data_IF_810761987540
#
_entry.id   IF_810761987540
#
_cell.length_a   1.000
_cell.length_b   1.000
_cell.length_c   1.000
_cell.angle_alpha   90.00
_cell.angle_beta   90.00
_cell.angle_gamma   90.00
#
_symmetry.space_group_name_H-M   'P 1'
#
loop_
_entity.id
_entity.type
_entity.pdbx_description
1 polymer ?
#
# COMPACT_ATOMS: atom_id res chain seq x y z
N UNK A 1 26.31 87.84 33.58
CA UNK A 1 27.60 87.34 34.21
C UNK A 1 27.70 85.75 35.07
N UNK A 2 28.84 85.10 34.59
CA UNK A 2 29.06 83.86 35.55
C UNK A 2 28.22 82.19 34.91
N UNK A 3 28.51 81.54 33.86
CA UNK A 3 28.15 80.39 33.56
C UNK A 3 29.23 79.58 34.88
N UNK A 4 28.92 79.01 35.57
CA UNK A 4 29.87 77.91 36.07
C UNK A 4 29.81 76.64 35.37
N UNK A 5 31.62 76.21 35.11
CA UNK A 5 31.58 74.99 34.43
C UNK A 5 32.14 74.25 35.36
N UNK A 6 31.12 72.83 35.07
CA UNK A 6 31.50 71.51 36.13
C UNK A 6 32.22 71.13 34.95
N UNK A 7 33.76 70.32 35.72
CA UNK A 7 34.80 69.68 35.60
C UNK A 7 33.98 68.30 35.34
N UNK A 8 34.05 67.58 34.07
CA UNK A 8 33.75 65.99 34.45
C UNK A 8 35.24 65.17 34.08
N UNK A 9 35.52 64.63 35.14
CA UNK A 9 36.85 63.37 34.68
C UNK A 9 36.19 62.39 34.62
N UNK A 10 36.94 61.97 33.05
CA UNK A 10 36.32 60.62 32.28
C UNK A 10 37.31 60.12 33.01
N UNK A 11 37.09 58.68 33.55
CA UNK A 11 37.76 57.70 33.66
C UNK A 11 37.68 56.75 32.68
N UNK A 12 38.73 56.95 32.00
CA UNK A 12 38.92 55.65 31.04
C UNK A 12 39.00 54.23 31.86
N UNK A 13 38.61 53.35 31.54
CA UNK A 13 38.43 52.01 31.56
C UNK A 13 39.18 51.37 30.57
N UNK A 14 40.39 50.47 30.64
CA UNK A 14 40.66 49.92 28.93
C UNK A 14 40.61 48.48 30.04
N UNK A 15 39.52 48.50 28.86
CA UNK A 15 39.31 46.88 29.62
C UNK A 15 40.19 45.88 27.89
N UNK A 16 40.39 44.71 28.42
CA UNK A 16 41.49 43.97 27.31
C UNK A 16 40.71 43.20 26.61
N UNK A 17 41.56 43.46 25.52
CA UNK A 17 40.70 42.81 24.12
C UNK A 17 41.10 41.17 24.43
N UNK A 18 40.22 40.32 25.21
CA UNK A 18 40.39 39.03 24.91
C UNK A 18 39.95 38.67 23.23
N UNK A 19 40.86 37.63 22.85
CA UNK A 19 40.69 37.06 21.37
C UNK A 19 39.45 36.68 21.24
N UNK A 20 38.91 36.83 20.63
CA UNK A 20 38.08 36.45 19.92
C UNK A 20 38.43 35.12 18.70
N UNK A 21 38.45 33.85 19.33
CA UNK A 21 38.93 32.72 18.77
C UNK A 21 37.69 32.52 17.26
N UNK A 22 37.83 33.02 16.44
CA UNK A 22 37.25 32.43 15.21
C UNK A 22 36.78 31.29 15.23
N UNK A 23 35.33 30.86 16.14
CA UNK A 23 34.68 29.90 15.58
C UNK A 23 34.76 29.00 14.38
N UNK A 24 34.91 27.43 14.61
CA UNK A 24 35.49 27.18 13.51
C UNK A 24 33.89 26.86 12.55
N UNK A 25 33.51 27.54 11.67
CA UNK A 25 32.23 27.36 11.29
C UNK A 25 31.95 25.54 11.34
N UNK A 26 30.72 25.30 11.62
CA UNK A 26 30.59 23.91 11.72
C UNK A 26 30.76 23.76 10.47
N UNK A 27 31.46 22.37 9.64
CA UNK A 27 30.91 22.28 8.26
C UNK A 27 29.48 21.25 8.19
N UNK A 28 28.56 22.04 7.26
CA UNK A 28 27.46 21.65 7.08
C UNK A 28 27.22 19.98 7.66
N UNK A 29 26.91 19.30 8.13
CA UNK A 29 26.80 18.20 7.89
C UNK A 29 26.34 17.71 6.66
N UNK A 30 26.75 16.15 6.37
CA UNK A 30 26.21 15.98 5.00
C UNK A 30 24.86 15.59 4.62
N UNK A 31 24.03 16.29 3.68
CA UNK A 31 22.74 16.77 4.02
C UNK A 31 22.41 15.23 3.54
N UNK A 32 21.53 14.70 4.84
CA UNK A 32 20.58 13.66 4.89
C UNK A 32 20.31 13.62 3.46
N UNK A 33 20.53 12.19 2.89
CA UNK A 33 20.05 11.76 1.55
C UNK A 33 19.28 10.97 2.04
N UNK A 34 17.76 11.33 1.26
CA UNK A 34 16.61 11.16 1.43
C UNK A 34 16.73 9.47 0.78
N UNK A 35 16.65 8.55 1.69
CA UNK A 35 16.27 7.29 1.25
C UNK A 35 15.20 6.90 0.40
N UNK A 36 15.59 6.40 -0.82
CA UNK A 36 14.22 5.96 -1.82
C UNK A 36 14.05 4.41 -2.16
N UNK A 37 12.66 4.40 -2.13
CA UNK A 37 12.58 2.79 -2.75
C UNK A 37 12.87 2.29 -4.14
N UNK A 38 13.34 1.48 -4.26
CA UNK A 38 14.01 1.13 -5.35
C UNK A 38 13.48 -0.30 -5.82
N UNK A 39 12.56 -0.77 -5.59
CA UNK A 39 11.53 -2.44 -5.93
C UNK A 39 12.60 -3.87 -5.47
N UNK A 40 12.02 -4.59 -5.12
CA UNK A 40 12.48 -5.70 -5.23
C UNK A 40 13.63 -6.62 -5.74
N UNK A 41 12.91 -6.31 -7.35
CA UNK A 41 13.51 -6.35 -8.51
C UNK A 41 15.33 -6.81 -8.36
N UNK A 42 15.53 -5.28 -7.61
CA UNK A 42 16.56 -4.93 -7.28
C UNK A 42 18.05 -5.46 -6.74
N UNK A 43 16.98 -6.46 -5.36
CA UNK A 43 17.67 -7.07 -4.64
C UNK A 43 17.98 -8.12 -5.23
N UNK A 44 17.07 -8.78 -6.53
CA UNK A 44 17.82 -10.20 -6.78
C UNK A 44 19.26 -10.19 -7.27
N UNK A 45 20.01 -9.07 -7.68
CA UNK A 45 21.04 -8.92 -8.27
C UNK A 45 22.14 -9.51 -6.81
N UNK A 46 21.79 -9.48 -6.07
CA UNK A 46 22.74 -9.93 -5.01
C UNK A 46 22.17 -11.33 -3.63
N UNK A 47 20.86 -11.03 -3.61
CA UNK A 47 20.09 -11.40 -3.16
C UNK A 47 19.00 -12.93 -3.63
N UNK A 48 19.64 -13.75 -5.11
CA UNK A 48 18.36 -14.40 -5.54
C UNK A 48 18.20 -15.55 -4.95
N UNK A 49 18.58 -16.09 -3.73
CA UNK A 49 17.70 -17.21 -3.46
C UNK A 49 16.70 -16.32 -2.13
N UNK A 50 16.85 -15.81 -1.44
CA UNK A 50 15.74 -14.66 -1.05
C UNK A 50 14.58 -14.22 -1.65
N UNK A 51 15.07 -13.59 -2.84
CA UNK A 51 13.83 -13.22 -4.21
C UNK A 51 13.62 -14.42 -4.72
N UNK A 52 13.78 -15.99 -4.98
CA UNK A 52 13.39 -16.29 -5.17
C UNK A 52 12.28 -17.30 -4.03
N UNK A 53 12.39 -16.83 -3.16
CA UNK A 53 11.90 -17.91 -1.91
C UNK A 53 10.20 -16.61 -1.92
N UNK A 54 10.81 -15.42 -1.93
CA UNK A 54 9.65 -14.50 -1.48
C UNK A 54 8.65 -14.57 -2.58
N UNK A 55 9.16 -14.43 -4.02
CA UNK A 55 8.12 -14.75 -5.02
C UNK A 55 7.09 -16.17 -4.99
N UNK A 56 7.71 -16.72 -4.17
CA UNK A 56 6.52 -18.40 -4.16
C UNK A 56 5.74 -17.97 -2.55
N UNK A 57 6.21 -16.98 -2.11
CA UNK A 57 5.07 -16.52 -0.35
C UNK A 57 3.93 -16.21 -0.95
N UNK A 58 3.24 -16.35 -0.01
CA UNK A 58 1.84 -15.40 -0.04
C UNK A 58 2.01 -13.78 0.26
N UNK A 59 2.97 -13.08 0.79
CA UNK A 59 3.65 -11.36 0.39
C UNK A 59 3.64 -11.46 -1.29
N UNK A 60 4.09 -12.21 -1.79
CA UNK A 60 4.79 -11.43 -3.45
C UNK A 60 2.66 -11.44 -3.73
N UNK A 61 2.35 -12.67 -3.56
CA UNK A 61 0.42 -13.16 -4.47
C UNK A 61 -0.14 -12.18 -3.54
N UNK A 62 -0.11 -11.49 -2.51
CA UNK A 62 -0.88 -10.58 -1.61
C UNK A 62 -1.72 -9.90 -2.98
N UNK A 63 -1.46 -9.74 -3.67
CA UNK A 63 -2.52 -8.55 -4.67
C UNK A 63 -1.51 -8.90 -5.77
N UNK A 64 -1.79 -9.23 -7.17
CA UNK A 64 -1.21 -9.20 -8.52
C UNK A 64 -2.30 -9.21 -9.83
N UNK A 65 -1.62 -8.63 -10.85
CA UNK A 65 -2.43 -8.24 -11.92
C UNK A 65 -2.92 -9.23 -12.50
N UNK A 66 -4.62 -9.47 -13.02
CA UNK A 66 -5.26 -10.36 -13.13
C UNK A 66 -4.39 -10.90 -14.21
N UNK A 67 -4.54 -12.24 -14.58
CA UNK A 67 -3.58 -13.12 -15.53
C UNK A 67 -3.96 -14.69 -15.77
N UNK A 68 -3.47 -15.16 -16.19
CA UNK A 68 -3.84 -17.21 -16.41
C UNK A 68 -2.66 -17.37 -15.30
N UNK A 69 -1.86 -16.84 -14.82
CA UNK A 69 -0.65 -17.24 -13.71
C UNK A 69 -1.35 -16.96 -12.52
N UNK A 70 -2.10 -16.06 -12.35
CA UNK A 70 -2.56 -15.39 -10.68
C UNK A 70 -4.06 -15.70 -10.49
N UNK A 71 -4.55 -15.72 -11.53
CA UNK A 71 -6.39 -15.95 -11.35
C UNK A 71 -6.20 -17.49 -11.07
N UNK A 72 -7.06 -18.01 -9.41
CA UNK A 72 -7.26 -18.97 -9.29
C UNK A 72 -8.53 -19.73 -9.43
N UNK A 73 -9.47 -19.28 -9.76
CA UNK A 73 -11.42 -19.16 -9.84
C UNK A 73 -11.60 -19.43 -11.26
N UNK A 74 -12.78 -19.85 -11.14
CA UNK A 74 -13.06 -20.35 -12.14
C UNK A 74 -14.20 -19.37 -13.01
N UNK A 75 -13.60 -18.66 -14.08
CA UNK A 75 -14.13 -17.88 -15.24
C UNK A 75 -14.12 -18.58 -16.38
N UNK A 76 -14.50 -19.93 -16.26
CA UNK A 76 -15.36 -20.58 -17.72
C UNK A 76 -16.99 -20.62 -17.90
N UNK A 77 -17.06 -19.52 -17.85
CA UNK A 77 -18.46 -19.52 -17.59
C UNK A 77 -19.06 -19.45 -16.39
N UNK A 78 -18.59 -19.82 -15.52
CA UNK A 78 -19.14 -20.02 -14.42
C UNK A 78 -20.53 -19.04 -13.45
N UNK A 79 -21.24 -19.55 -12.90
CA UNK A 79 -22.52 -18.92 -12.41
C UNK A 79 -22.35 -18.87 -10.80
N UNK A 80 -22.66 -18.03 -10.23
CA UNK A 80 -22.94 -18.00 -8.64
C UNK A 80 -24.19 -17.10 -8.53
N UNK A 81 -25.48 -17.58 -7.52
CA UNK A 81 -26.36 -17.17 -6.77
C UNK A 81 -26.41 -16.84 -5.88
N UNK A 82 -26.41 -15.41 -5.25
CA UNK A 82 -26.51 -14.88 -4.11
C UNK A 82 -27.66 -13.77 -3.77
N UNK A 83 -28.92 -13.93 -2.59
CA UNK A 83 -29.67 -12.85 -2.61
C UNK A 83 -30.52 -12.94 -3.51
N UNK A 84 -30.58 -13.62 -4.40
CA UNK A 84 -31.71 -14.15 -5.96
C UNK A 84 -30.81 -13.57 -7.09
N UNK A 85 -29.86 -12.35 -6.90
CA UNK A 85 -28.63 -12.25 -8.00
C UNK A 85 -27.74 -13.28 -8.48
N UNK A 86 -28.18 -13.49 -9.53
CA UNK A 86 -27.25 -14.43 -10.15
C UNK A 86 -25.90 -13.33 -10.91
N UNK A 87 -24.63 -14.20 -10.43
CA UNK A 87 -23.50 -13.42 -10.96
C UNK A 87 -22.67 -14.56 -12.15
N UNK A 88 -22.71 -13.95 -12.94
CA UNK A 88 -21.67 -15.11 -14.12
C UNK A 88 -19.77 -14.20 -14.29
N UNK A 89 -19.15 -15.46 -13.77
CA UNK A 89 -17.27 -15.07 -14.15
C UNK A 89 -17.00 -15.85 -15.20
N UNK A 90 -16.43 -14.87 -15.97
CA UNK A 90 -15.90 -15.22 -18.18
C UNK A 90 -14.81 -14.40 -18.33
N UNK A 91 -13.66 -15.57 -19.22
CA UNK A 91 -12.85 -14.69 -19.99
C UNK A 91 -13.50 -14.59 -21.15
N UNK A 92 -12.65 -13.16 -21.93
CA UNK A 92 -13.15 -12.50 -23.38
C UNK A 92 -11.78 -12.14 -23.74
N UNK A 93 -11.03 -12.45 -24.94
CA UNK A 93 -10.25 -11.68 -24.89
C UNK A 93 -8.68 -11.99 -24.25
N UNK A 94 -8.50 -12.94 -23.35
CA UNK A 94 -7.54 -12.81 -22.51
C UNK A 94 -7.79 -12.07 -20.63
N UNK A 95 -8.65 -11.12 -21.39
CA UNK A 95 -9.28 -10.68 -19.93
C UNK A 95 -9.92 -11.48 -19.02
N UNK A 96 -10.36 -10.97 -17.83
CA UNK A 96 -11.74 -11.63 -17.19
C UNK A 96 -12.40 -10.66 -16.68
N UNK A 97 -13.71 -11.72 -16.43
CA UNK A 97 -15.21 -10.46 -16.52
C UNK A 97 -16.22 -11.51 -15.48
N UNK A 98 -16.64 -10.37 -14.65
CA UNK A 98 -17.64 -10.51 -13.85
C UNK A 98 -18.75 -10.16 -14.62
N UNK A 99 -20.15 -10.41 -14.78
CA UNK A 99 -21.30 -9.95 -15.33
C UNK A 99 -22.02 -10.20 -13.67
N UNK A 100 -22.40 -8.88 -12.64
CA UNK A 100 -22.92 -8.55 -11.57
C UNK A 100 -23.72 -7.54 -11.15
N UNK A 101 -24.47 -7.24 -10.04
CA UNK A 101 -25.39 -5.61 -9.53
C UNK A 101 -24.10 -5.20 -9.40
N UNK A 102 -24.34 -3.88 -9.92
CA UNK A 102 -23.67 -2.39 -9.20
C UNK A 102 -24.32 -1.87 -8.33
N UNK A 103 -23.82 -0.19 -8.12
CA UNK A 103 -24.42 0.24 -6.97
C UNK A 103 -25.76 0.93 -7.29
N UNK A 104 -26.05 0.77 -8.60
CA UNK A 104 -27.87 0.85 -8.58
C UNK A 104 -28.61 -0.58 -8.88
N UNK A 105 -28.12 -1.43 -7.77
CA UNK A 105 -28.71 -3.02 -7.99
C UNK A 105 -29.16 -3.50 -9.55
N UNK A 106 -28.27 -3.08 -10.20
CA UNK A 106 -28.72 -3.58 -12.06
C UNK A 106 -27.17 -4.37 -12.75
N UNK A 107 -27.51 -4.93 -12.94
CA UNK A 107 -26.66 -6.00 -13.38
C UNK A 107 -25.73 -5.24 -15.05
N UNK A 108 -24.40 -5.13 -14.23
CA UNK A 108 -23.47 -4.91 -15.01
C UNK A 108 -21.94 -5.56 -15.37
N UNK A 109 -21.43 -5.58 -16.71
CA UNK A 109 -19.90 -6.03 -16.59
C UNK A 109 -19.02 -5.34 -16.45
N UNK A 110 -18.21 -5.75 -15.37
CA UNK A 110 -17.07 -5.62 -15.00
C UNK A 110 -15.73 -5.95 -15.57
N UNK A 111 -14.65 -5.24 -15.75
CA UNK A 111 -13.00 -6.09 -16.12
C UNK A 111 -12.79 -6.03 -14.29
N UNK A 112 -12.20 -8.00 -14.23
CA UNK A 112 -11.49 -7.80 -13.10
C UNK A 112 -9.79 -7.45 -13.46
N UNK A 113 -9.29 -6.69 -12.80
CA UNK A 113 -7.93 -6.08 -13.00
C UNK A 113 -7.16 -6.66 -12.06
N UNK A 114 -7.38 -6.77 -10.73
CA UNK A 114 -6.32 -7.58 -9.89
C UNK A 114 -6.95 -8.67 -8.91
N UNK A 115 -5.94 -9.95 -8.49
CA UNK A 115 -6.37 -10.89 -7.64
C UNK A 115 -6.33 -10.28 -6.21
N UNK A 116 -6.71 -10.81 -5.31
CA UNK A 116 -6.28 -10.66 -3.77
C UNK A 116 -6.86 -11.48 -3.29
N UNK A 117 -5.14 -11.78 -2.59
CA UNK A 117 -5.38 -13.21 -1.66
C UNK A 117 -4.74 -14.26 -2.41
N UNK A 118 -4.49 -15.48 -2.39
CA UNK A 118 -4.56 -16.83 -1.97
C UNK A 118 -4.63 -18.12 -1.72
N UNK A 119 -4.67 -18.36 -0.23
CA UNK A 119 -4.97 -19.31 0.42
C UNK A 119 -5.75 -18.69 1.92
N UNK A 120 -6.61 -19.13 2.08
CA UNK A 120 -7.74 -20.30 2.12
C UNK A 120 -9.16 -19.96 0.86
N UNK A 121 -8.79 -18.48 0.50
CA UNK A 121 -9.62 -17.96 -0.15
C UNK A 121 -8.75 -16.95 -1.48
N UNK A 122 -9.35 -16.54 -2.68
CA UNK A 122 -8.96 -15.39 -3.64
C UNK A 122 -10.24 -14.63 -3.91
N UNK A 123 -10.08 -13.43 -3.42
CA UNK A 123 -10.86 -12.36 -3.67
C UNK A 123 -10.70 -11.39 -5.01
N UNK A 124 -11.19 -10.51 -6.04
CA UNK A 124 -11.07 -9.66 -7.67
C UNK A 124 -11.38 -8.74 -7.17
N UNK A 125 -10.72 -7.76 -7.77
CA UNK A 125 -10.96 -5.94 -7.70
C UNK A 125 -11.14 -5.83 -9.08
N UNK A 126 -12.01 -4.85 -9.04
CA UNK A 126 -12.41 -3.72 -10.22
C UNK A 126 -12.21 -2.50 -10.09
N UNK A 127 -11.44 -2.04 -11.08
CA UNK A 127 -10.94 -0.77 -11.33
C UNK A 127 -12.32 0.24 -11.78
N UNK A 128 -12.43 1.58 -10.97
CA UNK A 128 -13.59 2.68 -10.70
C UNK A 128 -12.74 3.34 -11.59
N UNK A 129 -13.54 4.70 -12.30
CA UNK A 129 -13.18 5.60 -13.23
C UNK A 129 -12.90 6.92 -12.07
N UNK A 130 -13.26 6.76 -10.61
CA UNK A 130 -12.73 7.59 -9.48
C UNK A 130 -11.73 7.26 -9.13
N UNK A 131 -10.64 6.58 -9.41
CA UNK A 131 -9.89 5.70 -9.04
C UNK A 131 -9.90 4.71 -7.51
N UNK A 132 -10.76 4.13 -6.96
CA UNK A 132 -11.56 3.74 -6.07
C UNK A 132 -11.07 2.43 -7.05
N UNK A 133 -10.32 1.02 -6.17
CA UNK A 133 -10.50 -0.49 -6.30
C UNK A 133 -11.41 -1.12 -5.71
N UNK A 134 -12.15 -1.17 -6.12
CA UNK A 134 -13.51 -2.29 -5.46
C UNK A 134 -13.71 -4.01 -5.21
N UNK A 135 -13.28 -4.45 -3.92
CA UNK A 135 -12.74 -5.55 -3.83
C UNK A 135 -14.77 -6.29 -3.98
N UNK A 136 -14.32 -7.58 -4.69
CA UNK A 136 -15.63 -8.50 -4.83
C UNK A 136 -15.86 -9.12 -3.49
N UNK A 137 -17.27 -9.15 -2.95
CA UNK A 137 -17.75 -9.72 -1.54
C UNK A 137 -17.88 -11.18 -2.57
N UNK A 138 -18.13 -11.52 -3.66
CA UNK A 138 -18.12 -12.92 -4.15
C UNK A 138 -16.47 -13.04 -4.88
N UNK A 139 -16.30 -14.44 -3.97
CA UNK A 139 -14.72 -14.91 -3.42
C UNK A 139 -14.81 -16.39 -3.65
N UNK A 140 -13.84 -16.50 -4.43
CA UNK A 140 -12.97 -17.89 -4.98
C UNK A 140 -12.35 -18.67 -3.65
N UNK A 141 -12.56 -20.35 -3.39
CA UNK A 141 -12.09 -20.70 -2.12
C UNK A 141 -11.21 -21.89 -2.93
N UNK A 142 -9.79 -21.51 -2.46
CA UNK A 142 -8.92 -22.03 -3.33
C UNK A 142 -8.57 -23.39 -2.79
N UNK A 143 -9.35 -23.56 -1.68
CA UNK A 143 -8.78 -24.96 -1.03
C UNK A 143 -8.75 -26.04 -1.69
N UNK A 144 -8.39 -27.26 -1.35
CA UNK A 144 -8.33 -28.56 -1.96
C UNK A 144 -10.06 -28.95 -2.32
N UNK A 145 -10.71 -29.65 -3.38
CA UNK A 145 -11.60 -30.38 -3.37
C UNK A 145 -12.71 -30.78 -2.19
N UNK A 146 -11.35 -31.59 -1.42
CA UNK A 146 -11.56 -32.83 -0.82
C UNK A 146 -11.87 -31.77 0.50
N UNK A 147 -11.47 -30.90 1.17
CA UNK A 147 -11.47 -29.82 1.81
C UNK A 147 -13.10 -29.08 2.21
N UNK A 148 -14.12 -28.92 0.38
CA UNK A 148 -14.81 -28.78 0.06
C UNK A 148 -14.77 -27.60 -0.90
N UNK A 149 -13.44 -26.56 -0.79
CA UNK A 149 -12.79 -25.39 -1.83
C UNK A 149 -13.58 -25.72 -3.44
N UNK A 150 -12.47 -25.03 -4.05
CA UNK A 150 -12.62 -24.93 -5.48
C UNK A 150 -13.97 -24.36 -6.15
N UNK A 151 -14.58 -23.51 -5.18
CA UNK A 151 -15.66 -22.95 -5.34
C UNK A 151 -15.96 -21.17 -5.09
N UNK A 152 -17.02 -21.03 -5.78
CA UNK A 152 -17.51 -19.29 -5.63
C UNK A 152 -18.26 -19.60 -4.83
N UNK A 153 -17.97 -18.07 -3.55
CA UNK A 153 -18.79 -18.38 -2.30
C UNK A 153 -18.89 -16.84 -2.19
N UNK A 154 -20.28 -16.54 -1.21
CA UNK A 154 -20.29 -15.11 -0.78
C UNK A 154 -19.37 -14.93 0.52
N UNK A 155 -18.80 -13.72 0.51
CA UNK A 155 -17.71 -13.62 1.86
C UNK A 155 -18.94 -13.43 3.41
N UNK A 156 -19.79 -13.69 3.04
CA UNK A 156 -20.95 -13.24 4.25
C UNK A 156 -21.89 -14.25 4.09
N UNK A 157 -22.12 -15.22 4.98
CA UNK A 157 -23.31 -16.56 4.78
C UNK A 157 -24.49 -16.02 4.02
N UNK A 158 -25.33 -16.39 2.99
CA UNK A 158 -27.09 -16.31 3.11
C UNK A 158 -27.26 -16.47 4.21
N UNK A 159 -28.83 -16.05 4.80
CA UNK A 159 -29.53 -16.06 6.37
C UNK A 159 -28.80 -16.32 7.57
N UNK A 160 -27.36 -15.80 7.69
CA UNK A 160 -26.39 -15.45 8.65
C UNK A 160 -27.03 -13.88 8.88
N UNK A 161 -27.37 -14.12 10.51
CA UNK A 161 -27.58 -12.86 11.56
C UNK A 161 -26.93 -11.47 11.99
N UNK A 162 -26.43 -11.10 10.68
CA UNK A 162 -25.23 -9.76 10.42
C UNK A 162 -26.00 -8.64 11.09
N UNK A 163 -25.16 -8.27 12.32
CA UNK A 163 -25.29 -7.00 12.83
C UNK A 163 -24.85 -6.08 12.18
N UNK A 164 -25.44 -5.30 10.91
CA UNK A 164 -25.58 -4.98 10.50
C UNK A 164 -26.25 -4.07 9.71
N UNK A 165 -26.65 -2.64 9.93
CA UNK A 165 -27.87 -1.84 9.94
C UNK A 165 -28.69 -1.87 11.12
N UNK A 166 -30.18 -1.69 10.72
CA UNK A 166 -30.76 -1.39 11.64
C UNK A 166 -31.64 -2.62 11.51
N UNK A 167 -31.66 -3.47 10.83
CA UNK A 167 -32.13 -4.81 11.09
C UNK A 167 -31.52 -5.78 10.71
N UNK A 168 -31.14 -7.01 11.97
CA UNK A 168 -30.17 -8.01 11.86
C UNK A 168 -30.66 -9.13 10.42
N UNK A 169 -32.45 -8.78 9.90
CA UNK A 169 -32.41 -9.35 8.55
C UNK A 169 -32.13 -8.59 7.08
N UNK A 170 -31.67 -7.37 7.40
CA UNK A 170 -31.50 -6.68 5.98
C UNK A 170 -30.68 -7.50 5.30
N UNK A 171 -30.84 -7.82 3.94
CA UNK A 171 -30.07 -8.55 2.72
C UNK A 171 -28.91 -7.08 2.91
N UNK A 172 -28.04 -8.01 2.33
CA UNK A 172 -26.88 -7.22 2.04
C UNK A 172 -27.13 -7.33 0.02
N UNK A 173 -27.49 -6.04 0.18
CA UNK A 173 -27.67 -5.49 -1.34
C UNK A 173 -27.27 -4.06 -1.55
N UNK A 174 -27.46 -3.75 -2.85
CA UNK A 174 -26.97 -2.08 -3.39
C UNK A 174 -27.24 -1.16 -2.59
N UNK A 175 -28.08 -0.99 -1.48
CA UNK A 175 -28.21 -0.21 -1.00
C UNK A 175 -27.22 -0.01 0.51
N UNK A 176 -26.44 -1.49 1.25
CA UNK A 176 -25.67 -1.66 2.10
C UNK A 176 -24.52 -1.48 1.88
N UNK A 177 -23.83 -0.74 3.19
CA UNK A 177 -22.62 -0.10 3.16
C UNK A 177 -21.53 -1.68 2.70
N UNK A 178 -22.31 -2.63 3.31
CA UNK A 178 -20.81 -3.96 3.03
C UNK A 178 -21.54 -4.74 1.45
N UNK A 179 -22.61 -3.82 0.97
CA UNK A 179 -22.30 -3.97 -0.96
C UNK A 179 -21.22 -3.96 -1.68
N UNK A 180 -20.60 -4.50 -2.35
CA UNK A 180 -19.34 -4.39 -2.80
C UNK A 180 -18.99 -3.32 -3.58
N UNK A 181 -20.14 -2.41 -3.59
CA UNK A 181 -19.57 -0.73 -4.49
C UNK A 181 -19.22 0.14 -3.01
N UNK A 182 -19.88 -0.50 -2.10
CA UNK A 182 -19.97 0.18 -0.73
C UNK A 182 -18.67 0.79 -0.34
N UNK A 183 -18.48 1.93 1.07
CA UNK A 183 -17.27 1.77 1.33
C UNK A 183 -15.82 1.00 2.27
N UNK A 184 -16.75 -0.09 2.47
CA UNK A 184 -15.96 -1.11 3.30
C UNK A 184 -15.52 -2.05 1.83
N UNK A 185 -15.41 -2.07 1.11
CA UNK A 185 -15.13 -2.98 0.17
C UNK A 185 -13.66 -2.33 -1.16
N UNK A 186 -13.94 -0.96 -0.46
CA UNK A 186 -12.79 0.14 -1.67
C UNK A 186 -11.41 -0.57 -0.46
N UNK A 187 -10.44 -0.97 -1.49
CA UNK A 187 -9.42 -1.53 -1.60
C UNK A 187 -8.88 -0.54 -1.08
N UNK A 188 -8.35 1.07 -1.54
CA UNK A 188 -7.57 2.54 -1.51
C UNK A 188 -7.18 2.43 0.13
N UNK A 189 -8.70 2.33 0.60
CA UNK A 189 -9.02 2.86 2.05
C UNK A 189 -8.97 2.08 3.09
N UNK A 190 -8.96 0.62 2.90
CA UNK A 190 -9.14 -0.36 3.72
C UNK A 190 -8.00 -1.34 3.22
N UNK A 191 -7.46 -1.89 2.54
CA UNK A 191 -6.70 -3.25 2.45
C UNK A 191 -4.90 -2.49 2.15
N UNK A 192 -4.99 -1.40 1.09
CA UNK A 192 -3.78 -1.16 0.12
C UNK A 192 -2.53 -0.91 0.99
N UNK A 193 -2.39 0.27 2.46
CA UNK A 193 -1.60 0.31 3.22
C UNK A 193 -0.84 -1.31 3.57
N UNK A 194 -1.26 -2.17 4.08
CA UNK A 194 -0.98 -3.29 4.56
C UNK A 194 -0.92 -4.38 3.37
N UNK A 195 -1.55 -4.64 2.01
CA UNK A 195 -1.24 -5.58 0.96
C UNK A 195 -0.23 -5.06 -0.18
N UNK A 196 0.43 -3.61 -0.24
CA UNK A 196 1.20 -2.91 -1.07
C UNK A 196 2.67 -2.42 -0.46
N UNK A 197 3.41 -1.94 -1.55
CA UNK A 197 4.48 -1.32 -0.69
C UNK A 197 4.84 -0.08 -1.13
N UNK A 198 5.36 0.94 -0.46
CA UNK A 198 5.36 2.77 -0.52
C UNK A 198 4.26 2.99 -1.37
N UNK A 199 3.05 3.02 -0.51
CA UNK A 199 1.65 3.15 -1.07
C UNK A 199 1.61 4.71 -1.15
N UNK A 200 1.14 5.31 -1.76
CA UNK A 200 0.27 6.74 -2.10
C UNK A 200 -1.05 6.69 -2.08
N UNK A 201 -1.60 7.31 -1.14
CA UNK A 201 -2.95 6.81 -0.95
C UNK A 201 -3.74 8.14 -2.30
N UNK A 202 -3.34 9.19 -2.78
CA UNK A 202 -3.56 10.59 -2.74
C UNK A 202 -5.02 10.54 -3.00
N UNK A 203 -5.66 10.36 -1.99
CA UNK A 203 -7.35 10.83 -1.42
C UNK A 203 -7.36 12.54 -1.73
N UNK A 204 -8.49 12.90 -2.28
CA UNK A 204 -9.05 13.88 -2.82
C UNK A 204 -10.02 14.03 -2.09
N UNK A 205 -10.49 14.78 -0.98
CA UNK A 205 -11.80 14.84 -0.07
C UNK A 205 -12.67 15.25 -0.46
N UNK A 206 -12.22 16.60 -1.72
CA UNK A 206 -13.40 17.60 -2.58
C UNK A 206 -14.01 16.87 -3.63
N UNK A 207 -13.23 16.06 -4.30
CA UNK A 207 -13.56 15.49 -5.55
C UNK A 207 -14.12 14.00 -4.94
N UNK A 208 -13.98 13.36 -3.44
CA UNK A 208 -13.92 12.12 -3.40
C UNK A 208 -13.33 10.93 -4.43
N UNK A 209 -11.71 11.47 -5.07
CA UNK A 209 -11.31 10.85 -5.67
C UNK A 209 -9.97 9.98 -5.21
N UNK A 210 -9.20 9.06 -5.86
CA UNK A 210 -8.12 8.41 -5.51
C UNK A 210 -7.25 8.65 -6.46
N UNK A 211 -6.22 8.63 -6.68
CA UNK A 211 -5.16 9.08 -7.50
C UNK A 211 -3.99 7.70 -7.01
N UNK A 212 -4.06 7.03 -6.43
CA UNK A 212 -3.32 5.91 -5.59
C UNK A 212 -1.88 5.11 -6.61
N UNK A 213 -0.99 5.19 -6.16
CA UNK A 213 0.16 5.17 -6.15
C UNK A 213 1.14 3.81 -5.17
N UNK A 214 1.87 3.22 -5.90
CA UNK A 214 2.90 2.16 -5.03
C UNK A 214 4.07 1.87 -5.89
N UNK A 215 4.64 1.26 -5.43
CA UNK A 215 6.30 0.87 -5.97
C UNK A 215 5.72 -0.25 -6.13
N UNK A 216 4.95 -1.34 -5.59
CA UNK A 216 4.53 -2.52 -5.63
C UNK A 216 3.56 -2.92 -5.57
N UNK A 217 2.46 -3.84 -6.23
CA UNK A 217 1.39 -3.61 -6.01
C UNK A 217 1.25 -4.71 -4.44
N UNK A 218 2.02 -5.59 -4.11
CA UNK A 218 2.33 -6.55 -3.36
C UNK A 218 2.91 -6.22 -2.23
N UNK A 219 3.53 -7.06 -1.11
CA UNK A 219 3.89 -6.59 0.03
C UNK A 219 5.72 -7.17 -0.35
N UNK A 220 6.95 -5.88 -1.09
CA UNK A 220 7.78 -6.66 -1.55
C UNK A 220 8.94 -6.38 -0.18
N UNK A 221 9.78 -6.55 -0.65
CA UNK A 221 10.83 -6.63 0.31
C UNK A 221 11.25 -5.23 1.02
N UNK A 222 11.18 -4.39 0.75
CA UNK A 222 11.13 -2.82 1.08
C UNK A 222 10.06 -2.55 1.93
N UNK A 223 9.16 -3.47 1.94
CA UNK A 223 7.96 -3.11 2.71
C UNK A 223 8.67 -3.76 4.13
N UNK A 224 9.20 -4.84 4.38
CA UNK A 224 9.82 -4.93 5.83
C UNK A 224 11.46 -4.57 6.03
N UNK A 225 12.08 -4.57 4.96
CA UNK A 225 13.55 -3.90 5.16
C UNK A 225 13.80 -2.23 4.99
N UNK A 226 12.44 -1.59 4.66
CA UNK A 226 13.25 0.14 4.47
C UNK A 226 13.50 0.45 3.28
N UNK A 227 13.73 1.51 2.97
CA UNK A 227 14.09 2.08 1.26
C UNK A 227 15.66 1.99 1.49
N UNK A 228 16.06 1.05 0.05
CA UNK A 228 17.00 0.42 -0.27
C UNK A 228 17.68 0.84 -0.95
N UNK A 229 17.53 2.66 -1.22
CA UNK A 229 18.24 3.66 -2.03
C UNK A 229 19.91 3.58 -1.08
N UNK A 230 19.84 4.08 -0.39
CA UNK A 230 21.29 4.65 0.31
C UNK A 230 21.79 2.84 0.75
N UNK A 231 21.14 1.56 0.82
CA UNK A 231 22.04 0.40 0.93
C UNK A 231 22.42 -0.07 -0.24
N UNK A 232 21.74 0.34 -1.61
CA UNK A 232 22.53 0.02 -2.89
C UNK A 232 23.77 0.76 -3.24
N UNK A 233 23.66 1.93 -2.57
CA UNK A 233 24.98 2.85 -2.34
C UNK A 233 26.17 2.76 -1.61
N UNK A 234 25.98 1.91 -0.36
CA UNK A 234 26.70 1.35 0.49
C UNK A 234 27.23 0.18 0.00
N UNK A 235 26.36 -0.85 -0.73
CA UNK A 235 26.83 -2.11 -1.19
C UNK A 235 27.87 -1.67 -2.22
N UNK A 236 27.70 -0.74 -3.68
CA UNK A 236 28.31 -0.49 -4.13
C UNK A 236 29.78 -0.22 -4.01
N UNK A 237 29.74 0.64 -2.99
CA UNK A 237 31.17 1.48 -2.30
C UNK A 237 32.23 0.34 -1.75
N UNK A 238 31.40 -0.69 -1.32
CA UNK A 238 32.00 -1.84 -1.19
C UNK A 238 33.00 -1.23 0.69
N UNK A 239 32.27 -0.89 1.27
CA UNK A 239 33.00 -0.17 2.44
C UNK A 239 32.35 -1.17 3.47
N UNK A 240 33.87 -2.37 3.53
CA UNK A 240 33.74 -3.24 4.94
C UNK A 240 33.77 -2.32 6.23
N UNK A 241 34.56 -1.32 6.68
CA UNK A 241 35.11 -0.38 7.81
C UNK A 241 33.67 0.46 8.24
N UNK A 242 32.86 0.28 8.07
CA UNK A 242 31.68 0.84 9.12
C UNK A 242 31.19 -0.09 9.95
N UNK A 243 31.95 -0.47 10.92
CA UNK A 243 31.37 -1.32 12.48
C UNK A 243 31.33 0.17 13.21
N UNK A 244 31.35 1.59 12.85
CA UNK A 244 31.32 2.93 14.13
C UNK A 244 30.93 3.87 13.49
N UNK A 245 29.34 3.71 14.09
CA UNK A 245 29.05 5.64 14.00
C UNK A 245 28.85 6.24 12.54
N UNK A 246 27.78 5.75 12.33
CA UNK A 246 26.57 6.16 11.32
C UNK A 246 25.51 5.48 10.18
N UNK A 247 26.12 4.38 9.81
CA UNK A 247 25.67 3.50 9.30
C UNK A 247 24.83 2.45 10.07
N UNK A 248 23.85 2.33 11.09
CA UNK A 248 23.48 1.42 12.17
C UNK A 248 22.72 0.15 11.59
N UNK A 249 22.13 0.33 9.98
CA UNK A 249 21.49 -0.36 9.42
C UNK A 249 22.28 -0.78 8.23
N UNK A 250 23.53 -0.44 7.56
CA UNK A 250 23.96 -0.68 6.46
C UNK A 250 23.39 0.03 4.79
N UNK A 251 22.85 1.20 5.68
CA UNK A 251 21.74 1.67 4.56
C UNK A 251 20.43 1.78 4.25
N UNK A 252 20.26 0.77 5.19
CA UNK A 252 18.43 1.07 5.24
C UNK A 252 18.53 1.87 6.50
N UNK A 253 16.91 2.35 6.54
CA UNK A 253 16.38 3.04 7.54
C UNK A 253 15.11 2.72 8.57
#
# INVERSE_FOLDING_TARGET
MHKKLAAFCIVFFSLPLNGVSAGQALDPSPTDAQASYVGSEVCADCHQSEYQDWQKSHHWAAMQPASEKSVLGNFDNAAFTYNGITSRFYRRDGKYFVKTDNAKGKLQEFEITYTFGVEPLQQYLIDFPDGRKQVLAIIWDTRPKTEGGQRWYHLYPEHEVLQHGGNPLDPIDYRDALHWTGTYFNWNSRCAACHSTDLRKNYNSVKNTYETTWQEVNIGCEACHGQGSLHLEWAKRGDKSIAGSSTAHRGFD
#
